data_IF_503810130975
#
_entry.id   IF_503810130975
#
_cell.length_a   1.000
_cell.length_b   1.000
_cell.length_c   1.000
_cell.angle_alpha   90.00
_cell.angle_beta   90.00
_cell.angle_gamma   90.00
#
_symmetry.space_group_name_H-M   'P 1'
#
loop_
_entity.id
_entity.type
_entity.pdbx_description
1 polymer ?
#
# COMPACT_ATOMS: atom_id res chain seq x y z
N UNK A 1 -15.38 -40.17 -25.55
CA UNK A 1 -15.63 -38.74 -24.88
C UNK A 1 -16.08 -38.97 -23.89
N UNK A 2 -15.44 -39.22 -22.60
CA UNK A 2 -16.11 -39.57 -21.31
C UNK A 2 -16.27 -37.90 -20.15
N UNK A 3 -17.47 -37.82 -20.30
CA UNK A 3 -17.55 -36.70 -19.87
C UNK A 3 -17.84 -36.93 -18.25
N UNK A 4 -16.95 -36.10 -17.64
CA UNK A 4 -16.58 -35.84 -16.41
C UNK A 4 -17.96 -35.39 -14.98
N UNK A 5 -18.08 -36.23 -14.17
CA UNK A 5 -18.87 -35.89 -13.60
C UNK A 5 -19.17 -34.97 -12.65
N UNK A 6 -19.95 -33.67 -12.60
CA UNK A 6 -19.72 -32.81 -11.60
C UNK A 6 -20.25 -33.61 -10.12
N UNK A 7 -19.52 -32.75 -9.54
CA UNK A 7 -18.96 -33.60 -7.83
C UNK A 7 -20.20 -32.49 -7.18
N UNK A 8 -21.52 -33.51 -6.62
CA UNK A 8 -22.06 -32.25 -6.04
C UNK A 8 -21.38 -31.04 -5.10
N UNK A 9 -22.02 -30.04 -5.06
CA UNK A 9 -21.85 -28.49 -4.06
C UNK A 9 -21.51 -29.55 -2.64
N UNK A 10 -20.59 -28.86 -2.14
CA UNK A 10 -20.04 -29.41 -0.06
C UNK A 10 -21.59 -28.70 0.31
N UNK A 11 -21.96 -29.21 1.27
CA UNK A 11 -23.46 -28.42 1.92
C UNK A 11 -22.44 -27.20 2.44
N UNK A 12 -23.84 -26.26 2.14
CA UNK A 12 -23.82 -24.87 2.65
C UNK A 12 -23.63 -24.88 4.07
N UNK A 13 -21.90 -25.05 4.45
CA UNK A 13 -21.80 -25.18 6.25
C UNK A 13 -22.41 -24.01 6.95
N UNK A 14 -23.57 -23.63 7.88
CA UNK A 14 -23.98 -22.10 8.35
C UNK A 14 -22.62 -21.46 8.44
N UNK A 15 -22.73 -20.36 7.64
CA UNK A 15 -21.99 -19.47 7.61
C UNK A 15 -21.99 -18.59 8.79
N UNK A 16 -20.76 -18.44 10.02
CA UNK A 16 -21.27 -18.19 11.29
C UNK A 16 -21.24 -16.70 11.03
N UNK A 17 -23.14 -16.60 11.44
CA UNK A 17 -23.62 -15.43 11.67
C UNK A 17 -22.44 -13.96 11.75
N UNK A 18 -22.24 -13.13 10.70
CA UNK A 18 -21.49 -11.81 11.33
C UNK A 18 -22.01 -11.20 12.77
N UNK A 19 -21.15 -11.31 13.50
CA UNK A 19 -21.36 -9.98 15.02
C UNK A 19 -21.99 -9.09 14.91
N UNK A 20 -23.09 -8.56 15.19
CA UNK A 20 -23.83 -7.47 15.23
C UNK A 20 -22.99 -6.20 15.95
N UNK A 21 -22.12 -5.58 15.05
CA UNK A 21 -21.37 -4.44 15.78
C UNK A 21 -22.31 -3.44 16.22
N UNK A 22 -22.40 -2.95 17.48
CA UNK A 22 -23.13 -2.23 18.25
C UNK A 22 -22.11 -0.99 18.45
N UNK A 23 -22.33 0.48 18.02
CA UNK A 23 -21.67 1.47 18.31
C UNK A 23 -21.40 2.27 19.49
N UNK A 24 -21.06 2.52 20.38
CA UNK A 24 -20.63 2.54 21.59
C UNK A 24 -20.46 4.02 21.22
N UNK A 25 -21.30 5.23 22.41
CA UNK A 25 -20.64 6.67 22.26
C UNK A 25 -19.25 6.52 22.33
N UNK A 26 -18.44 7.03 21.29
CA UNK A 26 -17.23 6.94 20.71
C UNK A 26 -16.74 8.11 21.99
N UNK A 27 -16.19 7.69 22.39
CA UNK A 27 -15.74 8.67 23.99
C UNK A 27 -14.82 10.07 23.05
N UNK A 28 -15.02 11.19 23.64
CA UNK A 28 -14.91 12.13 22.77
C UNK A 28 -13.69 12.13 22.04
N UNK A 29 -14.07 12.18 20.69
CA UNK A 29 -12.95 11.96 19.37
C UNK A 29 -11.63 12.74 19.90
N UNK A 30 -10.74 12.02 20.11
CA UNK A 30 -9.27 12.55 20.68
C UNK A 30 -9.18 13.32 19.70
N UNK A 31 -9.01 15.04 20.09
CA UNK A 31 -8.89 15.60 18.85
C UNK A 31 -7.26 15.75 18.34
N UNK A 32 -7.29 14.96 16.73
CA UNK A 32 -6.41 14.77 15.71
C UNK A 32 -5.03 16.00 16.04
N UNK A 33 -4.14 15.16 16.40
CA UNK A 33 -2.66 16.25 16.77
C UNK A 33 -2.04 15.73 15.09
N UNK A 34 -1.36 16.98 14.38
CA UNK A 34 -0.68 15.95 12.93
C UNK A 34 0.53 15.28 13.37
N UNK A 35 0.56 14.08 12.72
CA UNK A 35 1.86 13.44 13.29
C UNK A 35 3.06 13.95 12.71
N UNK A 36 3.55 15.14 12.28
CA UNK A 36 4.86 15.78 11.85
C UNK A 36 5.41 16.80 12.73
N UNK A 37 3.84 17.90 12.88
CA UNK A 37 4.33 19.18 13.47
C UNK A 37 3.44 19.31 14.80
N UNK A 38 2.78 17.91 15.42
CA UNK A 38 1.97 18.24 16.44
C UNK A 38 0.47 19.43 17.03
N UNK A 39 0.43 19.99 15.72
CA UNK A 39 -0.51 21.03 16.14
C UNK A 39 -2.09 20.27 15.79
N UNK A 40 -3.12 20.86 16.10
CA UNK A 40 -4.56 20.51 16.41
C UNK A 40 -5.06 21.61 15.25
N UNK A 41 -5.37 20.94 14.04
CA UNK A 41 -5.78 21.49 13.11
C UNK A 41 -7.22 21.33 12.38
N UNK A 42 -8.00 22.00 12.05
CA UNK A 42 -9.02 21.21 11.27
C UNK A 42 -9.18 20.61 9.49
N UNK A 43 -8.37 21.20 8.83
CA UNK A 43 -7.79 20.19 7.56
C UNK A 43 -6.81 18.96 7.81
N UNK A 44 -7.05 18.02 7.67
CA UNK A 44 -6.56 16.78 7.81
C UNK A 44 -6.38 15.96 6.38
N UNK A 45 -4.99 15.24 5.85
CA UNK A 45 -4.46 14.65 4.57
C UNK A 45 -4.44 13.28 4.99
N UNK A 46 -5.04 12.13 4.85
CA UNK A 46 -4.15 10.85 4.95
C UNK A 46 -2.73 10.79 3.60
N UNK A 47 -1.80 10.86 4.05
CA UNK A 47 -0.50 10.36 3.62
C UNK A 47 0.37 9.12 4.08
N UNK A 48 0.98 8.90 3.10
CA UNK A 48 1.88 7.20 3.07
C UNK A 48 3.47 8.27 3.22
N UNK A 49 4.15 7.17 4.43
CA UNK A 49 5.70 7.90 4.34
C UNK A 49 6.32 6.45 4.57
N UNK A 50 7.12 6.03 3.53
CA UNK A 50 7.88 4.81 4.32
C UNK A 50 6.91 3.46 4.81
N UNK A 51 5.84 3.29 3.23
CA UNK A 51 4.34 2.45 4.24
C UNK A 51 4.05 2.85 5.22
N UNK A 52 3.69 3.28 5.95
CA UNK A 52 3.12 3.76 7.41
C UNK A 52 2.10 4.82 6.43
N UNK A 53 1.04 4.53 7.09
CA UNK A 53 -0.27 5.22 7.24
C UNK A 53 -0.37 6.72 8.33
N UNK A 54 -0.10 7.94 8.03
CA UNK A 54 0.05 8.93 8.57
C UNK A 54 -1.42 9.95 8.40
N UNK A 55 -1.56 10.39 9.54
CA UNK A 55 -2.69 11.92 9.01
C UNK A 55 -1.50 13.39 9.43
N UNK A 56 -1.59 14.26 8.41
CA UNK A 56 -1.16 15.45 8.33
C UNK A 56 -1.84 16.26 8.47
N UNK A 57 -1.62 18.04 8.66
CA UNK A 57 -2.22 18.87 8.63
C UNK A 57 -1.60 19.13 7.02
N UNK A 58 -2.64 19.96 6.64
CA UNK A 58 -2.77 20.61 4.74
C UNK A 58 -1.35 21.02 4.34
N UNK A 59 -0.83 22.10 5.40
CA UNK A 59 0.54 22.48 5.40
C UNK A 59 1.74 21.58 5.42
N UNK A 60 1.60 20.82 5.94
CA UNK A 60 2.46 19.51 6.05
C UNK A 60 2.48 18.40 5.30
N UNK A 61 1.74 18.39 4.96
CA UNK A 61 1.28 16.98 3.84
C UNK A 61 1.79 18.06 2.41
N UNK A 62 1.51 19.00 2.02
CA UNK A 62 2.10 19.72 0.90
C UNK A 62 3.64 19.46 1.12
N UNK A 63 4.33 19.43 2.17
CA UNK A 63 5.93 19.73 2.65
C UNK A 63 6.62 18.56 1.97
N UNK A 64 5.70 17.43 2.00
CA UNK A 64 5.93 15.75 1.86
C UNK A 64 6.88 15.96 -0.07
N UNK A 65 7.99 15.15 -0.12
CA UNK A 65 8.36 14.82 -1.58
C UNK A 65 7.80 14.12 -2.36
N UNK A 66 7.56 14.69 -3.35
CA UNK A 66 6.48 14.18 -4.40
C UNK A 66 7.42 12.73 -5.01
N UNK A 67 6.60 11.22 -5.39
CA UNK A 67 7.07 10.17 -5.59
C UNK A 67 8.10 10.51 -6.87
N UNK A 68 9.19 9.88 -6.61
CA UNK A 68 10.33 9.84 -8.03
C UNK A 68 10.02 9.39 -9.51
N UNK A 69 9.22 7.91 -9.25
CA UNK A 69 8.36 7.58 -10.16
C UNK A 69 6.70 7.19 -9.81
N UNK A 70 6.35 6.93 -11.42
CA UNK A 70 5.21 7.01 -11.30
C UNK A 70 4.56 5.27 -11.90
N UNK A 71 3.35 4.87 -11.11
CA UNK A 71 2.74 3.62 -11.16
C UNK A 71 2.55 3.29 -12.60
N UNK A 72 3.12 2.26 -13.31
CA UNK A 72 2.42 2.10 -14.56
C UNK A 72 1.02 1.31 -14.83
N UNK A 73 0.86 1.44 -13.51
CA UNK A 73 -0.65 0.93 -13.85
C UNK A 73 -1.87 1.57 -13.17
N UNK A 74 -1.67 2.69 -12.81
CA UNK A 74 -2.39 3.72 -12.70
C UNK A 74 -2.13 5.22 -12.28
N UNK A 75 -0.39 5.40 -12.75
CA UNK A 75 -0.14 7.23 -13.18
C UNK A 75 0.26 7.83 -11.33
N UNK A 76 0.13 6.71 -10.21
CA UNK A 76 0.27 7.09 -9.16
C UNK A 76 1.62 7.24 -8.46
N UNK A 77 1.90 8.26 -7.88
CA UNK A 77 3.41 8.23 -7.62
C UNK A 77 4.07 7.80 -6.52
N UNK A 78 5.21 7.17 -7.12
CA UNK A 78 5.85 5.79 -6.06
C UNK A 78 7.38 6.47 -5.92
N UNK A 79 7.27 5.88 -4.10
CA UNK A 79 8.68 6.43 -3.75
C UNK A 79 9.37 5.34 -3.65
N UNK A 80 11.10 5.39 -3.39
CA UNK A 80 12.04 4.61 -3.67
C UNK A 80 11.88 3.35 -2.36
N UNK A 81 11.90 1.98 -2.80
CA UNK A 81 11.29 1.29 -2.16
C UNK A 81 9.93 0.44 -1.83
N UNK A 82 9.15 1.42 -2.86
CA UNK A 82 7.79 1.36 -2.76
C UNK A 82 8.05 -0.39 -3.90
N UNK A 83 7.26 -1.61 -2.76
CA UNK A 83 6.98 -2.89 -3.26
C UNK A 83 5.57 -2.59 -4.06
N UNK A 84 4.73 -2.19 -3.70
CA UNK A 84 3.05 -2.06 -4.00
C UNK A 84 3.06 -0.53 -4.13
N UNK A 85 1.49 -0.01 -5.16
CA UNK A 85 1.49 1.66 -5.61
C UNK A 85 0.16 1.73 -4.40
N UNK A 86 0.94 2.55 -3.33
CA UNK A 86 0.04 2.96 -2.40
C UNK A 86 -1.51 3.49 -2.92
N UNK A 87 -1.29 4.22 -4.70
CA UNK A 87 -2.67 4.16 -4.99
C UNK A 87 -3.26 3.24 -5.44
N UNK A 88 -3.16 2.43 -6.11
CA UNK A 88 -4.05 0.99 -7.20
C UNK A 88 -3.45 -0.08 -6.13
N UNK A 89 -2.85 -0.59 -5.44
CA UNK A 89 -2.16 -1.96 -4.95
C UNK A 89 -1.27 -2.90 -6.10
N UNK A 90 -1.41 -2.19 -7.14
CA UNK A 90 -0.39 -2.93 -7.90
C UNK A 90 1.24 -3.04 -7.73
N UNK A 91 1.74 -4.28 -7.73
CA UNK A 91 3.10 -4.54 -7.15
C UNK A 91 3.93 -3.37 -8.13
N UNK A 92 5.13 -3.26 -7.68
CA UNK A 92 5.95 -2.62 -8.40
C UNK A 92 6.89 -3.62 -8.62
N UNK A 93 7.67 -4.43 -9.83
CA UNK A 93 8.90 -4.83 -10.02
C UNK A 93 9.77 -3.55 -10.60
N UNK A 94 10.88 -3.76 -9.78
CA UNK A 94 11.86 -3.65 -10.17
C UNK A 94 12.58 -4.72 -11.43
N UNK A 95 13.22 -4.16 -12.25
CA UNK A 95 14.04 -4.88 -13.50
C UNK A 95 15.77 -4.31 -13.05
N UNK A 96 16.52 -5.07 -13.58
CA UNK A 96 17.78 -4.89 -13.73
C UNK A 96 18.10 -4.13 -15.10
N UNK A 97 18.85 -2.72 -14.91
CA UNK A 97 18.64 -2.35 -16.27
C UNK A 97 19.88 -2.97 -17.55
N UNK A 98 20.89 -4.16 -16.91
CA UNK A 98 21.68 -4.57 -17.49
C UNK A 98 21.07 -5.95 -18.20
N UNK A 99 20.79 -6.71 -17.70
CA UNK A 99 19.82 -8.20 -17.73
C UNK A 99 18.98 -8.44 -17.47
N UNK A 100 17.56 -7.54 -16.89
CA UNK A 100 16.24 -7.64 -16.98
C UNK A 100 15.67 -8.44 -15.48
N UNK A 101 17.17 -8.61 -15.06
CA UNK A 101 16.58 -9.78 -13.86
C UNK A 101 15.65 -9.06 -12.66
N UNK A 102 14.75 -9.68 -11.95
CA UNK A 102 13.83 -9.16 -10.99
C UNK A 102 14.89 -8.72 -9.79
N UNK A 103 14.33 -7.65 -9.01
CA UNK A 103 14.96 -6.84 -8.16
C UNK A 103 15.04 -6.87 -7.24
N UNK A 104 14.64 -6.58 -6.22
CA UNK A 104 14.15 -6.23 -4.92
C UNK A 104 14.89 -4.78 -4.76
N UNK A 105 13.55 -3.51 -4.41
CA UNK A 105 13.92 -2.11 -3.88
C UNK A 105 15.23 -1.66 -3.25
N UNK A 106 15.89 -2.80 -2.59
CA UNK A 106 16.56 -2.50 -1.38
C UNK A 106 18.56 -2.92 -2.21
N UNK A 107 18.33 -3.84 -3.31
CA UNK A 107 19.11 -4.48 -3.93
C UNK A 107 20.18 -3.27 -4.47
N UNK A 108 21.50 -3.70 -4.11
CA UNK A 108 22.70 -2.51 -4.31
C UNK A 108 23.48 -3.36 -5.75
N UNK A 109 23.31 -4.84 -5.78
CA UNK A 109 23.79 -5.55 -6.68
C UNK A 109 22.81 -6.56 -7.30
N UNK A 110 22.77 -6.89 -8.53
CA UNK A 110 21.90 -7.93 -9.20
C UNK A 110 22.75 -9.06 -8.93
N UNK A 111 21.81 -9.82 -8.41
CA UNK A 111 22.18 -11.24 -8.35
C UNK A 111 22.36 -12.37 -8.84
N UNK A 112 22.02 -11.85 -10.72
CA UNK A 112 21.81 -12.36 -11.86
C UNK A 112 23.23 -12.53 -12.49
N UNK A 113 23.26 -11.59 -12.55
CA UNK A 113 24.77 -10.29 -13.53
C UNK A 113 25.77 -10.06 -12.66
N UNK A 114 25.69 -9.39 -11.41
CA UNK A 114 26.84 -8.23 -10.68
C UNK A 114 26.81 -6.96 -10.92
N UNK A 115 25.92 -7.17 -11.76
CA UNK A 115 26.01 -5.12 -12.19
C UNK A 115 25.42 -4.75 -10.25
N UNK A 116 25.66 -3.43 -10.37
CA UNK A 116 25.47 -2.31 -9.39
C UNK A 116 23.89 -1.62 -10.13
N UNK A 117 23.27 -1.87 -9.17
CA UNK A 117 21.72 -1.48 -9.17
C UNK A 117 21.21 0.09 -8.59
N UNK A 118 22.20 0.49 -7.20
CA UNK A 118 22.14 1.46 -6.52
C UNK A 118 23.31 2.29 -6.14
#
# INVERSE_FOLDING_TARGET
MARVPFGEPPPEGDSPSRPSLSIVEASAGRERICADCGRRTSDWKPVRRNGTSLILCDECSRKLPRGEDVCPACGGGLFPGDRFCGRCGARIEYACPTCGAALDSEDLFCGRCGARVA
#
